data_IF_752612364898
#
_entry.id   IF_752612364898
#
_cell.length_a   1.000
_cell.length_b   1.000
_cell.length_c   1.000
_cell.angle_alpha   90.00
_cell.angle_beta   90.00
_cell.angle_gamma   90.00
#
_symmetry.space_group_name_H-M   'P 1'
#
loop_
_entity.id
_entity.type
_entity.pdbx_description
1 polymer ?
#
# COMPACT_ATOMS: atom_id res chain seq x y z
N UNK A 1 -0.08 -41.84 13.29
CA UNK A 1 -0.58 -40.59 12.64
C UNK A 1 -1.22 -41.48 10.82
N UNK A 2 -2.47 -41.24 10.21
CA UNK A 2 -2.83 -41.87 9.32
C UNK A 2 -2.53 -41.00 8.23
N UNK A 3 -2.11 -41.65 6.40
CA UNK A 3 -1.82 -41.49 5.10
C UNK A 3 -2.21 -40.05 5.17
N UNK A 4 -3.46 -39.82 5.27
CA UNK A 4 -4.51 -38.32 4.94
C UNK A 4 -3.78 -37.20 5.67
N UNK A 5 -3.61 -37.72 7.21
CA UNK A 5 -2.97 -36.43 8.45
C UNK A 5 -1.43 -36.31 7.63
N UNK A 6 -0.27 -37.14 7.44
CA UNK A 6 0.77 -36.81 6.76
C UNK A 6 0.99 -36.05 5.41
N UNK A 7 -0.01 -36.07 4.36
CA UNK A 7 0.04 -35.64 3.79
C UNK A 7 -0.91 -34.19 3.80
N UNK A 8 -1.57 -33.94 4.91
CA UNK A 8 -2.29 -32.51 4.81
C UNK A 8 -0.67 -31.83 5.97
N UNK A 9 -0.06 -32.68 6.68
CA UNK A 9 0.88 -31.89 7.24
C UNK A 9 2.03 -31.31 6.36
N UNK A 10 2.30 -32.17 5.42
CA UNK A 10 3.45 -32.33 4.15
C UNK A 10 3.22 -30.95 3.23
N UNK A 11 1.27 -30.96 3.01
CA UNK A 11 1.55 -29.83 2.48
C UNK A 11 1.29 -28.34 3.43
N UNK A 12 0.95 -28.88 4.44
CA UNK A 12 0.77 -27.32 5.12
C UNK A 12 2.35 -27.11 5.27
N UNK A 13 3.41 -27.62 5.79
CA UNK A 13 4.58 -27.39 5.60
C UNK A 13 5.04 -26.68 4.38
N UNK A 14 5.04 -26.73 3.14
CA UNK A 14 5.11 -27.00 2.19
C UNK A 14 4.98 -25.19 1.82
N UNK A 15 3.38 -25.24 2.12
CA UNK A 15 2.53 -23.44 1.73
C UNK A 15 3.61 -22.94 2.94
N UNK A 16 3.81 -23.25 4.39
CA UNK A 16 4.60 -22.58 5.60
C UNK A 16 5.98 -22.19 5.26
N UNK A 17 7.05 -23.00 4.27
CA UNK A 17 7.95 -22.31 3.63
C UNK A 17 7.53 -21.62 2.57
N UNK A 18 7.46 -21.66 2.00
CA UNK A 18 7.26 -20.57 0.59
C UNK A 18 6.50 -19.11 1.16
N UNK A 19 5.97 -19.22 2.24
CA UNK A 19 5.24 -17.83 2.74
C UNK A 19 6.38 -17.47 3.74
N UNK A 20 7.49 -18.34 4.32
CA UNK A 20 8.55 -18.06 4.93
C UNK A 20 9.58 -17.43 3.85
N UNK A 21 9.81 -18.02 2.96
CA UNK A 21 10.55 -17.36 1.99
C UNK A 21 10.21 -15.64 1.46
N UNK A 22 8.80 -15.65 1.21
CA UNK A 22 8.48 -14.60 0.82
C UNK A 22 8.54 -13.40 1.44
N UNK A 23 8.75 -13.84 3.06
CA UNK A 23 8.36 -12.82 3.82
C UNK A 23 10.15 -12.54 3.86
N UNK A 24 11.05 -13.62 3.69
CA UNK A 24 12.49 -13.42 3.96
C UNK A 24 12.86 -12.66 3.02
N UNK A 25 12.56 -12.75 1.51
CA UNK A 25 12.51 -12.18 0.64
C UNK A 25 12.06 -10.80 0.44
N UNK A 26 11.09 -10.26 0.72
CA UNK A 26 10.64 -9.11 1.46
C UNK A 26 11.63 -8.05 2.28
N UNK A 27 12.10 -9.01 3.12
CA UNK A 27 12.68 -8.11 4.44
C UNK A 27 13.91 -8.13 3.66
N UNK A 28 14.64 -8.63 2.76
CA UNK A 28 15.86 -8.47 1.94
C UNK A 28 15.46 -6.93 1.23
N UNK A 29 14.99 -7.04 0.65
CA UNK A 29 15.05 -6.41 -0.64
C UNK A 29 14.24 -4.70 -0.02
N UNK A 30 13.71 -4.57 0.84
CA UNK A 30 12.88 -3.19 1.87
C UNK A 30 14.03 -2.84 2.72
N UNK A 31 15.12 -3.31 2.81
CA UNK A 31 16.63 -2.86 3.20
C UNK A 31 17.30 -2.05 2.51
N UNK A 32 17.12 -2.26 1.11
CA UNK A 32 17.43 -1.62 0.22
C UNK A 32 17.85 -0.80 -0.38
N UNK A 33 18.77 0.59 0.14
CA UNK A 33 18.50 2.05 -0.16
C UNK A 33 18.10 2.11 -2.03
N UNK A 34 16.85 2.77 -2.14
CA UNK A 34 17.03 3.07 -3.80
C UNK A 34 15.52 1.97 -4.81
N UNK A 35 15.87 0.85 -3.22
CA UNK A 35 15.23 -0.65 -3.99
C UNK A 35 13.70 -0.12 -4.23
N UNK A 36 12.82 0.29 -4.93
CA UNK A 36 11.39 0.25 -5.41
C UNK A 36 10.62 0.17 -3.52
N UNK A 37 11.00 -1.34 -2.93
CA UNK A 37 10.12 -1.82 -1.82
C UNK A 37 10.53 -0.76 -0.60
N UNK A 38 11.88 -0.48 -0.72
CA UNK A 38 12.50 0.13 0.00
C UNK A 38 11.68 1.67 0.27
N UNK A 39 11.64 2.37 -0.85
CA UNK A 39 11.19 3.49 -1.01
C UNK A 39 9.30 3.31 -0.41
N UNK A 40 8.78 2.34 -1.08
CA UNK A 40 7.36 2.29 -0.46
C UNK A 40 7.14 2.14 0.65
N UNK A 41 8.19 1.77 1.19
CA UNK A 41 8.14 1.12 2.84
C UNK A 41 7.94 2.79 3.67
N UNK A 42 9.47 3.18 2.80
CA UNK A 42 9.16 4.81 4.17
C UNK A 42 8.03 5.65 3.94
N UNK A 43 7.49 5.49 3.07
CA UNK A 43 6.47 6.36 2.09
C UNK A 43 5.28 5.87 3.08
N UNK A 44 5.32 4.62 3.43
CA UNK A 44 4.05 4.12 4.41
C UNK A 44 4.23 4.27 6.07
N UNK A 45 5.80 4.29 6.23
CA UNK A 45 6.06 5.35 7.95
C UNK A 45 5.48 6.13 8.04
N UNK A 46 5.78 7.26 6.98
CA UNK A 46 5.44 8.71 6.97
C UNK A 46 4.00 8.66 6.54
N UNK A 47 3.18 7.87 6.14
CA UNK A 47 1.71 8.17 5.57
C UNK A 47 1.32 7.99 7.09
N UNK A 48 1.75 6.66 7.94
CA UNK A 48 1.34 6.39 9.28
C UNK A 48 1.32 7.02 10.34
N UNK A 49 2.34 8.05 10.19
CA UNK A 49 2.67 8.87 11.39
C UNK A 49 1.23 10.21 10.62
N UNK A 50 1.46 10.50 9.77
CA UNK A 50 0.38 11.56 9.42
C UNK A 50 -1.34 11.08 9.74
N UNK A 51 -1.43 9.70 9.80
CA UNK A 51 -2.73 9.25 10.01
C UNK A 51 -2.71 9.45 11.77
N UNK A 52 -2.16 9.68 12.18
CA UNK A 52 -1.78 9.21 13.76
C UNK A 52 -2.14 10.58 13.80
N UNK A 53 -1.55 11.90 13.49
CA UNK A 53 -1.72 13.25 13.52
C UNK A 53 -3.35 13.51 13.36
N UNK A 54 -3.81 12.84 12.64
CA UNK A 54 -5.08 13.13 11.80
C UNK A 54 -6.43 12.80 12.71
N UNK A 55 -5.70 11.64 13.42
CA UNK A 55 -6.11 10.86 14.74
C UNK A 55 -6.65 11.53 16.25
N UNK A 56 -5.32 12.24 15.97
CA UNK A 56 -5.18 13.16 17.71
C UNK A 56 -5.93 14.63 16.89
N UNK A 57 -5.96 15.02 15.72
CA UNK A 57 -6.75 16.26 15.61
C UNK A 57 -8.28 16.12 15.91
N UNK A 58 -8.63 14.95 15.37
CA UNK A 58 -10.54 13.86 15.11
C UNK A 58 -10.57 14.37 16.77
N UNK A 59 -10.04 14.57 17.65
CA UNK A 59 -10.10 14.33 19.20
C UNK A 59 -10.15 15.16 19.71
N UNK A 60 -9.46 16.06 18.93
CA UNK A 60 -8.78 17.79 19.40
C UNK A 60 -10.40 18.21 18.74
N UNK A 61 -11.22 18.06 17.65
CA UNK A 61 -11.79 18.07 17.23
C UNK A 61 -12.36 18.96 15.98
N UNK A 62 -11.44 19.40 15.47
CA UNK A 62 -11.25 19.85 13.96
C UNK A 62 -9.72 19.38 13.87
N UNK A 63 -9.58 18.68 12.26
CA UNK A 63 -8.71 18.79 11.34
C UNK A 63 -8.06 19.84 10.50
N UNK A 64 -7.34 20.69 10.61
CA UNK A 64 -6.70 21.31 9.61
C UNK A 64 -6.49 21.27 8.24
N UNK A 65 -7.36 21.83 7.25
CA UNK A 65 -7.26 21.41 5.68
C UNK A 65 -5.14 21.14 5.71
N UNK A 66 -4.36 21.79 5.88
CA UNK A 66 -3.12 21.42 5.42
C UNK A 66 -2.87 19.95 5.91
N UNK A 67 -3.15 19.77 7.17
CA UNK A 67 -2.99 18.14 7.61
C UNK A 67 -4.07 16.99 6.60
N UNK A 68 -5.16 17.47 6.25
CA UNK A 68 -5.77 16.62 5.00
C UNK A 68 -5.00 16.93 4.25
N UNK A 69 -4.30 17.86 3.59
CA UNK A 69 -3.65 17.77 2.39
C UNK A 69 -2.79 16.34 2.98
N UNK A 70 -2.28 16.80 3.71
CA UNK A 70 -0.89 16.33 3.82
C UNK A 70 -1.43 14.44 3.96
N UNK A 71 -2.36 13.97 4.59
CA UNK A 71 -2.55 12.48 4.33
C UNK A 71 -3.31 12.18 2.67
N UNK A 72 -3.74 13.06 1.78
CA UNK A 72 -4.15 12.76 0.94
C UNK A 72 -2.66 12.79 0.04
N UNK A 73 -1.60 12.94 -0.07
CA UNK A 73 -0.43 12.09 -0.94
C UNK A 73 -0.31 10.72 -0.52
N UNK A 74 -1.32 10.37 0.25
CA UNK A 74 -1.47 8.76 -0.77
C UNK A 74 -1.63 8.70 -1.81
N UNK A 75 -2.53 9.49 -2.53
CA UNK A 75 -2.86 9.12 -3.82
C UNK A 75 -1.61 9.15 -4.79
N UNK A 76 -0.75 9.46 -4.33
CA UNK A 76 0.45 9.47 -5.26
C UNK A 76 1.32 8.17 -4.66
N UNK A 77 1.27 7.98 -3.45
CA UNK A 77 1.95 6.29 -3.36
C UNK A 77 0.85 5.33 -4.11
N UNK A 78 -0.51 5.03 -4.43
CA UNK A 78 -1.43 4.31 -4.76
C UNK A 78 -1.20 4.87 -6.23
N UNK A 79 -1.15 5.77 -6.89
CA UNK A 79 -0.87 5.52 -8.34
C UNK A 79 0.40 4.92 -8.49
N UNK A 80 1.59 5.13 -7.77
CA UNK A 80 2.92 4.36 -8.27
C UNK A 80 2.59 2.67 -8.24
N UNK A 81 1.60 2.50 -6.98
CA UNK A 81 1.17 0.80 -7.08
C UNK A 81 0.61 0.82 -8.30
N UNK A 82 0.06 1.22 -8.70
CA UNK A 82 -1.22 0.83 -10.21
C UNK A 82 -0.45 1.31 -11.21
N UNK A 83 0.50 2.09 -11.52
CA UNK A 83 1.71 1.56 -12.52
C UNK A 83 2.48 1.50 -12.69
N UNK A 84 3.19 0.72 -11.63
CA UNK A 84 4.16 -0.33 -11.35
C UNK A 84 4.21 -1.39 -10.77
N UNK A 85 3.39 -1.65 -9.79
CA UNK A 85 3.33 -3.39 -8.93
C UNK A 85 2.27 -4.06 -9.71
N UNK A 86 1.03 -3.58 -9.59
CA UNK A 86 -0.23 -4.70 -9.70
C UNK A 86 -0.35 -4.90 -11.25
N UNK A 87 -0.10 -4.00 -12.15
CA UNK A 87 -0.11 -4.40 -13.14
C UNK A 87 0.81 -5.67 -13.79
N UNK A 88 2.37 -5.69 -12.95
CA UNK A 88 3.02 -6.84 -12.89
C UNK A 88 2.67 -8.12 -12.86
N UNK A 89 1.65 -8.11 -12.21
CA UNK A 89 1.41 -9.14 -10.99
C UNK A 89 0.36 -9.71 -11.74
N UNK A 90 -1.18 -8.99 -12.49
CA UNK A 90 -1.87 -9.19 -12.91
C UNK A 90 -1.89 -9.80 -14.11
N UNK A 91 -0.91 -8.73 -15.20
CA UNK A 91 -0.96 -9.56 -16.69
C UNK A 91 0.21 -10.01 -16.75
N UNK A 92 1.38 -10.05 -16.39
CA UNK A 92 2.61 -10.77 -16.38
C UNK A 92 2.32 -12.13 -15.42
N UNK A 93 2.45 -11.79 -14.27
CA UNK A 93 2.04 -13.43 -13.47
C UNK A 93 0.60 -14.15 -13.49
N UNK A 94 -0.21 -13.40 -14.14
CA UNK A 94 -1.93 -13.79 -13.89
C UNK A 94 -2.22 -14.35 -12.19
N UNK A 95 -1.60 -13.29 -11.26
CA UNK A 95 -1.64 -12.94 -9.96
C UNK A 95 -3.01 -11.97 -9.61
N UNK A 96 -4.60 -12.99 -9.83
CA UNK A 96 -5.16 -12.25 -9.33
C UNK A 96 -5.87 -12.17 -7.70
N UNK A 97 -6.94 -12.07 -7.45
CA UNK A 97 -7.40 -12.14 -5.82
C UNK A 97 -7.18 -10.54 -5.16
N UNK A 98 -6.70 -11.49 -3.91
CA UNK A 98 -6.46 -10.13 -3.15
C UNK A 98 -5.89 -8.97 -3.67
N UNK A 99 -4.51 -8.72 -4.94
CA UNK A 99 -3.95 -7.63 -5.33
C UNK A 99 -5.11 -6.48 -6.00
N UNK A 100 -6.37 -7.08 -6.98
CA UNK A 100 -6.96 -6.93 -7.45
C UNK A 100 -8.27 -6.18 -6.73
N UNK A 101 -8.38 -6.89 -5.31
CA UNK A 101 -9.04 -6.04 -4.50
C UNK A 101 -8.60 -5.14 -3.99
N UNK A 102 -7.50 -5.08 -3.87
CA UNK A 102 -6.50 -3.85 -2.68
C UNK A 102 -6.11 -3.15 -4.20
N UNK A 103 -6.03 -2.82 -5.31
CA UNK A 103 -5.74 -2.24 -6.43
C UNK A 103 -7.26 -0.88 -6.45
N UNK A 104 -8.81 -1.87 -6.67
CA UNK A 104 -9.84 -1.23 -6.21
C UNK A 104 -9.90 -0.34 -4.81
N UNK A 105 -9.66 -1.03 -3.45
CA UNK A 105 -9.56 -0.45 -2.53
C UNK A 105 -8.76 1.22 -2.71
N UNK A 106 -7.66 0.79 -2.89
CA UNK A 106 -7.26 1.97 -3.10
C UNK A 106 -7.86 3.22 -4.14
N UNK A 107 -8.14 3.11 -5.08
CA UNK A 107 -9.02 4.19 -5.45
C UNK A 107 -10.18 4.32 -4.70
N UNK A 108 -10.82 3.41 -3.85
CA UNK A 108 -11.92 4.17 -2.93
C UNK A 108 -11.54 4.90 -2.02
N UNK A 109 -10.19 4.67 -1.14
CA UNK A 109 -9.48 4.88 -0.42
C UNK A 109 -9.19 6.81 -0.85
N UNK A 110 -8.34 6.93 -2.07
CA UNK A 110 -8.30 8.14 -2.43
C UNK A 110 -9.22 9.38 -2.66
N UNK A 111 -10.86 8.29 -3.42
CA UNK A 111 -11.63 9.42 -3.14
C UNK A 111 -12.45 9.62 -2.26
N UNK A 112 -12.91 9.12 -1.42
CA UNK A 112 -13.30 9.38 0.12
C UNK A 112 -12.41 10.44 0.74
N UNK A 113 -11.07 10.54 0.58
CA UNK A 113 -10.70 11.86 0.78
C UNK A 113 -10.55 12.75 0.23
N UNK A 114 -10.73 12.62 -1.58
CA UNK A 114 -11.06 14.04 -2.02
C UNK A 114 -12.31 14.69 -1.71
N UNK A 115 -13.19 13.83 -1.34
CA UNK A 115 -14.83 13.95 -1.19
C UNK A 115 -14.87 14.80 0.20
N UNK A 116 -14.01 14.31 1.24
CA UNK A 116 -13.69 14.85 2.73
C UNK A 116 -13.21 16.01 2.84
N UNK A 117 -12.15 16.31 1.54
CA UNK A 117 -11.21 17.48 1.91
C UNK A 117 -12.22 18.28 1.18
N UNK A 118 -12.97 18.06 0.32
CA UNK A 118 -14.20 19.31 -0.50
C UNK A 118 -15.15 19.60 0.60
N UNK A 119 -15.18 18.98 1.67
CA UNK A 119 -16.36 19.16 2.25
C UNK A 119 -15.50 19.66 3.93
N UNK A 120 -14.25 19.93 4.15
CA UNK A 120 -13.54 20.41 4.99
C UNK A 120 -14.02 21.33 5.97
N UNK A 121 -14.75 22.46 5.51
CA UNK A 121 -15.45 23.84 5.96
C UNK A 121 -16.37 23.38 7.04
N UNK A 122 -17.32 22.31 6.71
CA UNK A 122 -18.46 21.51 7.82
C UNK A 122 -18.06 20.61 8.16
N UNK A 123 -17.24 19.99 9.37
CA UNK A 123 -16.68 18.91 10.29
C UNK A 123 -17.73 18.83 11.06
N UNK A 124 -18.91 18.01 10.87
CA UNK A 124 -19.88 17.53 11.60
C UNK A 124 -19.17 16.25 12.28
N UNK A 125 -20.38 15.77 12.72
CA UNK A 125 -20.16 14.46 13.22
C UNK A 125 -20.07 13.48 11.98
N UNK A 126 -21.14 13.17 11.08
CA UNK A 126 -20.50 12.45 9.99
C UNK A 126 -19.49 12.63 9.42
N UNK A 127 -19.10 13.70 8.96
CA UNK A 127 -17.77 14.19 8.61
C UNK A 127 -16.58 13.33 9.02
N UNK A 128 -16.60 13.97 10.04
CA UNK A 128 -15.51 12.80 11.36
C UNK A 128 -15.65 11.27 11.34
N UNK A 129 -16.56 10.51 11.66
CA UNK A 129 -17.02 9.46 11.32
C UNK A 129 -16.31 8.80 9.73
N UNK A 130 -16.46 9.44 8.96
CA UNK A 130 -16.09 9.33 7.33
C UNK A 130 -14.51 9.60 7.42
N UNK A 131 -14.20 10.64 7.84
CA UNK A 131 -13.03 10.72 8.20
C UNK A 131 -11.95 9.50 8.61
N UNK A 132 -12.34 9.59 9.81
CA UNK A 132 -11.89 8.24 10.89
C UNK A 132 -11.83 6.90 10.43
N UNK A 133 -13.15 6.82 9.38
CA UNK A 133 -13.30 5.12 8.74
C UNK A 133 -11.90 4.99 7.36
N UNK A 134 -11.65 6.30 7.08
CA UNK A 134 -11.23 6.17 6.02
C UNK A 134 -9.42 6.22 6.57
N UNK A 135 -9.18 6.99 7.49
CA UNK A 135 -7.77 6.72 8.14
C UNK A 135 -7.23 5.01 8.25
N UNK A 136 -8.75 4.51 9.04
CA UNK A 136 -8.88 3.43 8.99
C UNK A 136 -8.36 2.45 8.14
N UNK A 137 -9.33 2.63 6.96
CA UNK A 137 -9.00 1.60 6.09
C UNK A 137 -7.73 1.78 5.41
N UNK A 138 -6.97 3.22 5.08
CA UNK A 138 -5.41 3.59 4.89
C UNK A 138 -4.51 2.68 6.04
N UNK A 139 -4.79 2.31 7.26
CA UNK A 139 -4.08 1.96 8.05
C UNK A 139 -3.80 0.54 7.45
N UNK A 140 -5.29 -0.38 7.26
CA UNK A 140 -5.41 -1.45 6.99
C UNK A 140 -4.35 -1.65 5.43
N UNK A 141 -4.80 -0.74 4.85
CA UNK A 141 -3.90 -0.84 3.67
C UNK A 141 -2.64 -0.99 3.84
N UNK A 142 -1.68 -0.28 4.38
CA UNK A 142 -0.29 -0.34 4.46
C UNK A 142 -0.08 -1.22 5.64
N UNK A 143 -0.88 -2.25 6.05
CA UNK A 143 -0.69 -3.27 6.44
C UNK A 143 -0.67 -4.74 5.32
N UNK A 144 -2.11 -4.31 4.31
CA UNK A 144 -1.87 -5.68 3.30
C UNK A 144 -0.59 -5.45 2.41
N UNK A 145 -0.27 -3.91 1.74
CA UNK A 145 1.37 -3.73 1.50
C UNK A 145 2.21 -4.60 1.94
N UNK A 146 2.14 -4.26 3.36
CA UNK A 146 3.22 -5.27 3.92
C UNK A 146 3.44 -6.84 3.43
N UNK A 147 1.98 -7.33 3.70
CA UNK A 147 2.06 -8.47 4.44
C UNK A 147 1.06 -9.24 3.16
N UNK A 148 1.04 -8.70 1.55
CA UNK A 148 0.06 -9.55 0.88
C UNK A 148 1.12 -8.89 -0.26
N UNK A 149 1.00 -7.47 -0.90
CA UNK A 149 1.07 -6.92 -1.85
C UNK A 149 3.12 -7.26 -2.27
N UNK A 150 3.35 -6.78 -1.24
CA UNK A 150 4.79 -6.66 -1.34
C UNK A 150 5.70 -7.95 -1.37
N UNK A 151 5.08 -9.18 -0.54
CA UNK A 151 5.75 -10.39 -0.89
C UNK A 151 5.25 -10.73 -2.26
N UNK A 152 4.22 -10.90 -2.50
CA UNK A 152 4.02 -10.97 -3.76
C UNK A 152 5.01 -10.62 -5.12
N UNK A 153 5.49 -9.44 -4.67
CA UNK A 153 6.03 -8.82 -5.76
C UNK A 153 7.58 -9.20 -5.83
N UNK A 154 8.03 -9.00 -4.32
CA UNK A 154 9.25 -9.94 -4.22
C UNK A 154 9.57 -10.96 -4.55
N UNK A 155 8.30 -11.92 -4.23
CA UNK A 155 8.76 -13.82 -4.61
C UNK A 155 8.45 -13.49 -6.22
N UNK A 156 7.66 -12.88 -6.95
CA UNK A 156 7.48 -13.01 -8.40
C UNK A 156 8.23 -12.28 -9.20
N UNK A 157 9.05 -10.79 -8.67
CA UNK A 157 9.49 -10.14 -9.88
C UNK A 157 11.21 -10.45 -10.03
N UNK A 158 11.63 -10.53 -11.29
CA UNK A 158 12.92 -10.75 -11.55
C UNK A 158 13.58 -9.21 -11.28
N UNK A 159 15.38 -9.47 -10.95
CA UNK A 159 15.51 -8.41 -10.90
C UNK A 159 15.73 -7.74 -11.93
N UNK A 160 15.32 -8.11 -13.13
CA UNK A 160 15.64 -7.04 -14.40
C UNK A 160 14.27 -6.28 -14.25
N UNK A 161 13.30 -6.60 -13.92
CA UNK A 161 11.86 -6.68 -13.53
C UNK A 161 12.03 -5.28 -12.70
N UNK A 162 12.73 -4.93 -11.56
CA UNK A 162 12.91 -4.14 -10.40
C UNK A 162 13.45 -3.48 -11.01
N UNK A 163 14.68 -3.48 -11.77
CA UNK A 163 15.50 -2.54 -12.44
C UNK A 163 14.61 -1.39 -13.13
N UNK A 164 13.78 -2.43 -14.17
CA UNK A 164 13.03 -1.61 -14.80
C UNK A 164 12.12 -0.43 -14.33
N UNK A 165 11.33 -1.14 -13.09
CA UNK A 165 10.64 -0.56 -12.13
C UNK A 165 11.27 0.91 -11.49
N UNK A 166 12.49 0.28 -10.79
CA UNK A 166 13.52 1.92 -10.08
C UNK A 166 13.80 2.48 -11.54
N UNK A 167 14.35 2.38 -12.43
CA UNK A 167 14.30 3.77 -13.29
C UNK A 167 12.71 4.54 -14.17
N UNK A 168 11.61 3.93 -13.73
CA UNK A 168 10.95 4.21 -13.89
C UNK A 168 9.99 5.27 -12.86
N UNK A 169 10.63 4.85 -11.76
CA UNK A 169 10.31 5.53 -10.55
C UNK A 169 11.39 6.40 -9.78
N UNK A 170 12.68 6.51 -10.60
CA UNK A 170 13.54 7.82 -10.67
C UNK A 170 13.23 8.63 -11.62
N UNK A 171 12.53 8.22 -12.32
CA UNK A 171 12.72 9.27 -13.45
C UNK A 171 11.07 10.46 -13.09
N UNK A 172 11.10 11.82 -13.93
CA UNK A 172 10.16 12.26 -13.53
C UNK A 172 8.90 12.15 -13.79
N UNK A 173 7.63 11.87 -13.22
CA UNK A 173 6.41 11.73 -14.51
C UNK A 173 5.97 12.96 -15.40
N UNK A 174 5.05 13.15 -16.50
CA UNK A 174 4.91 14.05 -16.65
C UNK A 174 4.24 14.93 -15.66
N UNK A 175 3.30 14.61 -14.49
CA UNK A 175 3.12 14.86 -13.68
C UNK A 175 3.71 15.68 -12.88
N UNK A 176 4.37 15.35 -12.58
CA UNK A 176 6.00 16.40 -11.75
C UNK A 176 6.47 17.26 -12.48
N UNK A 177 6.46 17.05 -13.90
CA UNK A 177 7.26 17.96 -14.45
C UNK A 177 6.41 19.36 -14.87
N UNK A 178 4.94 18.88 -14.70
CA UNK A 178 4.29 20.18 -14.63
C UNK A 178 4.16 21.25 -13.65
N UNK A 179 4.79 20.56 -12.15
CA UNK A 179 4.61 21.40 -11.12
C UNK A 179 6.31 22.13 -10.90
N UNK A 180 7.18 21.90 -11.55
CA UNK A 180 8.45 22.47 -11.76
C UNK A 180 8.17 24.34 -12.42
#
# INVERSE_FOLDING_TARGET
MNREEQIANAEKATVDSIREQRFAKTAELVKIPGHPLHTFTLENEALAKTIKKCREALKSGHVEYKLIEEVRQLAIHYAKKGDLLYPHLKVKYEISGPSDVMWTVDDEIRDEFAALAKKADSQDDEWKKRFEAALTRADEMIYKEANILFPNCAFNFTDEEWFGICLLYTSPSPRDMRRS
#
